data_IF_140078924354
#
_entry.id   IF_140078924354
#
_cell.length_a   1.000
_cell.length_b   1.000
_cell.length_c   1.000
_cell.angle_alpha   90.00
_cell.angle_beta   90.00
_cell.angle_gamma   90.00
#
_symmetry.space_group_name_H-M   'P 1'
#
loop_
_entity.id
_entity.type
_entity.pdbx_description
1 polymer ?
#
# COMPACT_ATOMS: atom_id res chain seq x y z
N UNK A 1 33.38 2.88 61.23
CA UNK A 1 33.17 2.98 59.32
C UNK A 1 31.66 2.99 58.89
N UNK A 2 31.72 4.17 58.20
CA UNK A 2 30.51 4.73 57.40
C UNK A 2 31.14 5.12 56.11
N UNK A 3 30.89 4.39 55.05
CA UNK A 3 31.11 4.73 54.10
C UNK A 3 29.95 6.01 52.99
N UNK A 4 30.86 7.16 53.14
CA UNK A 4 30.40 7.77 52.47
C UNK A 4 29.68 7.58 50.93
N UNK A 5 28.56 7.29 50.34
CA UNK A 5 28.28 7.30 48.89
C UNK A 5 28.46 8.43 48.56
N UNK A 6 29.11 8.43 47.45
CA UNK A 6 29.74 9.36 46.19
C UNK A 6 28.58 9.06 45.28
N UNK A 7 27.82 9.51 44.94
CA UNK A 7 26.71 9.58 43.88
C UNK A 7 27.79 10.25 42.42
N UNK A 8 27.59 9.43 41.50
CA UNK A 8 28.60 10.32 40.18
C UNK A 8 27.09 10.51 39.06
N UNK A 9 27.11 11.94 39.19
CA UNK A 9 26.51 12.77 38.19
C UNK A 9 26.12 12.30 36.91
N UNK A 10 25.58 11.40 36.52
CA UNK A 10 25.67 10.74 35.09
C UNK A 10 24.89 12.44 34.12
N UNK A 11 25.80 13.10 33.57
CA UNK A 11 25.53 14.18 32.83
C UNK A 11 24.74 13.34 31.50
N UNK A 12 23.63 13.06 32.08
CA UNK A 12 22.97 13.16 30.70
C UNK A 12 23.02 13.86 29.21
N UNK A 13 24.11 14.13 28.25
CA UNK A 13 24.05 14.57 27.26
C UNK A 13 22.94 14.32 26.37
N UNK A 14 21.68 15.21 26.83
CA UNK A 14 21.05 15.81 25.52
C UNK A 14 21.01 16.52 24.44
N UNK A 15 21.82 15.18 23.93
CA UNK A 15 21.69 16.10 22.25
C UNK A 15 20.40 15.71 21.74
N UNK A 16 19.76 17.00 21.66
CA UNK A 16 18.76 17.70 21.08
C UNK A 16 19.41 17.81 19.29
N UNK A 17 19.57 16.23 18.89
CA UNK A 17 19.84 16.85 17.31
C UNK A 17 18.53 16.72 16.71
N UNK A 18 18.50 18.17 16.05
CA UNK A 18 17.44 18.43 14.79
C UNK A 18 17.77 17.57 13.85
N UNK A 19 17.28 16.05 14.52
CA UNK A 19 16.95 15.01 13.17
C UNK A 19 16.65 15.42 12.11
N UNK A 20 17.17 15.91 11.23
CA UNK A 20 16.21 16.42 9.26
C UNK A 20 15.12 15.41 9.64
N UNK A 21 13.88 15.67 9.23
CA UNK A 21 12.87 15.02 8.90
C UNK A 21 13.33 13.54 7.80
N UNK A 22 13.35 12.58 7.88
CA UNK A 22 13.61 11.42 7.26
C UNK A 22 13.50 12.14 6.15
N UNK A 23 13.81 12.34 4.93
CA UNK A 23 13.79 12.43 3.58
C UNK A 23 13.54 11.46 2.66
N UNK A 24 12.99 11.38 1.71
CA UNK A 24 12.34 10.60 0.71
C UNK A 24 14.11 9.26 1.14
N UNK A 25 15.14 10.02 1.07
CA UNK A 25 16.48 9.19 0.54
C UNK A 25 16.62 8.45 1.66
N UNK A 26 16.48 8.88 2.62
CA UNK A 26 16.22 8.07 4.28
C UNK A 26 15.97 6.40 4.29
N UNK A 27 14.76 6.90 3.61
CA UNK A 27 14.22 5.63 3.41
C UNK A 27 13.48 4.38 1.88
N UNK A 28 14.26 5.59 1.24
CA UNK A 28 14.39 4.91 -0.11
C UNK A 28 15.40 4.21 -0.66
N UNK A 29 15.54 3.40 0.06
CA UNK A 29 15.76 2.12 -0.72
C UNK A 29 16.93 1.46 -1.30
N UNK A 30 17.09 0.45 -1.95
CA UNK A 30 18.63 -0.22 -2.15
C UNK A 30 19.27 1.17 -3.41
N UNK A 31 20.68 1.21 -3.64
CA UNK A 31 21.54 1.77 -3.88
C UNK A 31 20.77 2.08 -5.89
N UNK A 32 21.11 3.45 -5.82
CA UNK A 32 19.93 4.16 -7.14
C UNK A 32 21.27 3.23 -7.95
N UNK A 33 20.28 2.73 -9.25
CA UNK A 33 20.79 2.11 -10.37
C UNK A 33 20.94 0.62 -10.29
N UNK A 34 20.51 -0.14 -9.24
CA UNK A 34 19.83 -1.47 -9.45
C UNK A 34 18.67 -1.70 -9.67
N UNK A 35 17.78 -1.14 -8.92
CA UNK A 35 16.13 -1.69 -9.18
C UNK A 35 15.84 -1.30 -10.50
N UNK A 36 14.94 -2.68 -10.54
CA UNK A 36 13.91 -2.21 -11.75
C UNK A 36 12.97 -0.99 -11.47
N UNK A 37 12.69 -0.50 -12.79
CA UNK A 37 12.18 0.77 -12.68
C UNK A 37 11.07 0.73 -13.89
N UNK A 38 9.96 1.40 -14.00
CA UNK A 38 8.90 1.65 -14.78
C UNK A 38 7.96 2.57 -14.58
N UNK A 39 7.69 3.52 -15.68
CA UNK A 39 6.94 4.71 -15.40
C UNK A 39 5.67 3.88 -15.32
N UNK A 40 4.67 4.98 -14.48
CA UNK A 40 3.31 4.30 -14.09
C UNK A 40 2.47 4.85 -14.91
N UNK A 41 1.75 3.60 -15.85
CA UNK A 41 0.64 3.76 -16.95
C UNK A 41 1.64 3.66 -18.48
N UNK A 42 3.59 3.84 -18.15
CA UNK A 42 3.76 3.48 -19.56
C UNK A 42 3.43 2.83 -20.22
N UNK A 43 3.89 2.65 -21.61
CA UNK A 43 3.71 1.01 -22.20
C UNK A 43 4.32 0.20 -21.68
N UNK A 44 3.95 -1.20 -21.91
CA UNK A 44 4.47 -2.30 -21.34
C UNK A 44 5.98 -2.89 -22.43
N UNK A 45 7.15 -3.15 -21.98
CA UNK A 45 7.96 -3.78 -23.09
C UNK A 45 7.29 -5.17 -23.64
N UNK A 46 7.76 -4.71 -25.18
CA UNK A 46 7.44 -5.78 -26.32
C UNK A 46 6.60 -6.60 -26.19
N UNK A 47 5.28 -7.17 -26.31
CA UNK A 47 4.49 -8.79 -26.45
C UNK A 47 5.62 -9.79 -26.89
N UNK A 48 5.69 -10.52 -26.31
CA UNK A 48 6.36 -11.92 -26.72
C UNK A 48 5.60 -12.84 -27.80
N UNK A 49 6.06 -13.45 -28.52
CA UNK A 49 4.70 -14.54 -29.24
C UNK A 49 4.80 -15.70 -28.28
N UNK A 50 3.46 -16.02 -28.43
CA UNK A 50 2.93 -17.13 -27.18
C UNK A 50 3.18 -18.41 -28.04
N UNK A 51 2.83 -19.21 -27.36
CA UNK A 51 3.23 -20.62 -27.48
C UNK A 51 1.90 -21.24 -27.92
N UNK A 52 1.89 -21.96 -29.03
CA UNK A 52 0.34 -22.58 -29.27
C UNK A 52 -0.01 -23.36 -28.57
N UNK A 53 0.11 -23.39 -27.16
CA UNK A 53 -0.79 -24.28 -26.07
C UNK A 53 -1.43 -23.64 -25.16
N UNK A 54 -2.25 -24.33 -24.01
CA UNK A 54 -3.04 -22.94 -22.84
C UNK A 54 -1.90 -23.15 -22.16
N UNK A 55 -1.28 -21.85 -21.76
CA UNK A 55 -0.18 -21.24 -21.32
C UNK A 55 -0.93 -20.13 -20.14
N UNK A 56 -0.80 -19.68 -19.07
CA UNK A 56 -1.04 -18.58 -18.17
C UNK A 56 -0.38 -17.36 -19.15
N UNK A 57 -0.82 -16.41 -19.67
CA UNK A 57 -0.49 -15.31 -19.58
C UNK A 57 -1.62 -13.73 -19.11
N UNK A 58 -0.91 -13.44 -18.49
CA UNK A 58 -1.62 -12.06 -17.41
C UNK A 58 -1.38 -11.00 -18.04
N UNK A 59 -0.48 -11.00 -19.33
CA UNK A 59 0.40 -9.59 -19.98
C UNK A 59 1.59 -9.49 -18.99
N UNK A 60 2.05 -7.97 -19.27
CA UNK A 60 2.99 -7.74 -19.13
C UNK A 60 3.26 -6.95 -17.68
N UNK A 61 1.53 -6.47 -17.10
CA UNK A 61 1.57 -5.25 -16.04
C UNK A 61 1.74 -6.33 -14.95
N UNK A 62 2.74 -6.50 -14.20
CA UNK A 62 2.98 -6.83 -12.69
C UNK A 62 3.82 -5.70 -12.03
N UNK A 63 4.17 -6.67 -10.86
CA UNK A 63 5.04 -5.60 -9.57
C UNK A 63 5.28 -6.56 -8.56
N UNK A 64 6.37 -6.37 -7.69
CA UNK A 64 6.89 -7.28 -6.61
C UNK A 64 5.56 -7.72 -5.66
N UNK A 65 5.40 -9.04 -5.52
CA UNK A 65 4.45 -9.26 -4.52
C UNK A 65 4.52 -8.77 -3.38
N UNK A 66 3.34 -8.77 -2.44
CA UNK A 66 3.19 -8.56 -1.06
C UNK A 66 2.70 -9.46 -0.67
N UNK A 67 3.03 -10.41 0.56
CA UNK A 67 2.29 -11.76 1.79
C UNK A 67 4.55 -12.52 1.35
N UNK A 68 4.10 -12.46 2.83
CA UNK A 68 5.14 -13.70 3.19
C UNK A 68 5.19 -15.24 2.52
N UNK A 69 6.42 -15.96 3.03
CA UNK A 69 6.09 -17.33 2.36
C UNK A 69 4.92 -19.02 3.32
N UNK A 70 4.17 -18.82 1.79
CA UNK A 70 3.04 -20.28 2.33
C UNK A 70 1.75 -19.33 2.94
N UNK A 71 2.09 -17.73 2.97
CA UNK A 71 0.86 -16.87 3.51
C UNK A 71 -0.08 -16.81 2.30
N UNK A 72 0.65 -17.28 1.48
CA UNK A 72 -0.45 -16.62 -0.23
C UNK A 72 0.45 -15.10 -0.75
N UNK A 73 0.04 -14.55 -1.43
CA UNK A 73 0.67 -13.05 -2.33
C UNK A 73 -0.42 -12.14 -2.84
N UNK A 74 -0.36 -10.82 -2.61
CA UNK A 74 -1.10 -9.98 -3.76
C UNK A 74 -0.24 -9.66 -4.57
N UNK A 75 -0.33 -9.31 -5.80
CA UNK A 75 -0.08 -8.62 -6.79
C UNK A 75 -0.21 -7.25 -6.88
N UNK A 76 0.48 -5.73 -6.48
CA UNK A 76 0.02 -4.89 -6.98
C UNK A 76 0.96 -4.60 -8.60
N UNK A 77 0.50 -3.90 -9.47
CA UNK A 77 1.49 -4.19 -10.50
C UNK A 77 2.17 -2.34 -10.69
N UNK A 78 3.08 -2.09 -11.54
CA UNK A 78 3.57 -0.86 -11.88
C UNK A 78 3.18 0.03 -11.99
N UNK A 79 1.64 -0.07 -12.41
CA UNK A 79 0.26 0.98 -12.50
C UNK A 79 -0.33 1.48 -11.33
N UNK A 80 -0.03 0.53 -10.47
CA UNK A 80 -0.57 1.07 -8.75
C UNK A 80 -2.02 0.57 -8.34
N UNK A 81 -2.41 -0.32 -9.15
CA UNK A 81 -3.53 -1.59 -9.09
C UNK A 81 -2.86 -2.48 -9.34
N UNK A 82 -4.05 -3.59 -7.72
CA UNK A 82 -4.25 -4.99 -7.27
C UNK A 82 -4.48 -5.78 -8.34
N UNK A 83 -4.08 -6.78 -8.89
CA UNK A 83 -4.22 -7.52 -10.07
C UNK A 83 -4.29 -9.10 -10.02
N UNK A 84 -3.06 -9.40 -9.51
CA UNK A 84 -3.10 -11.12 -8.96
C UNK A 84 -2.65 -11.67 -7.51
N UNK A 85 -3.10 -12.74 -7.96
CA UNK A 85 -4.10 -12.87 -6.54
C UNK A 85 -3.72 -14.49 -6.55
N UNK A 86 -2.57 -14.93 -5.46
CA UNK A 86 -2.30 -15.86 -5.50
C UNK A 86 -2.32 -16.33 -3.80
N UNK A 87 -3.87 -15.63 -3.30
CA UNK A 87 -4.26 -16.06 -1.93
C UNK A 87 -4.64 -17.29 -0.99
N UNK A 88 -5.09 -18.10 -2.31
CA UNK A 88 -5.57 -19.50 -2.45
C UNK A 88 -4.05 -19.98 -2.53
N UNK A 89 -3.42 -20.42 -1.91
CA UNK A 89 -1.97 -21.25 -2.18
C UNK A 89 -2.42 -22.27 -3.46
N UNK A 90 -1.25 -22.17 -4.22
CA UNK A 90 -1.36 -23.25 -5.57
C UNK A 90 -2.52 -22.41 -6.46
N UNK A 91 -3.01 -21.43 -5.81
CA UNK A 91 -3.88 -21.30 -6.97
C UNK A 91 -3.33 -19.34 -7.72
N UNK A 92 -3.65 -19.39 -8.68
CA UNK A 92 -3.75 -18.40 -10.03
C UNK A 92 -4.98 -17.53 -10.17
N UNK A 93 -5.14 -15.66 -10.00
CA UNK A 93 -6.38 -15.66 -10.37
C UNK A 93 -5.19 -14.28 -10.33
N UNK A 94 -5.25 -14.11 -11.86
CA UNK A 94 -5.42 -12.07 -12.46
C UNK A 94 -6.39 -11.56 -12.48
N UNK A 95 -7.23 -10.50 -12.28
CA UNK A 95 -8.17 -9.85 -11.91
C UNK A 95 -8.00 -8.47 -11.15
N UNK A 96 -7.99 -7.28 -12.02
CA UNK A 96 -7.61 -5.90 -11.11
C UNK A 96 -8.45 -5.40 -10.45
N UNK A 97 -8.11 -5.57 -8.95
CA UNK A 97 -9.21 -4.94 -8.43
C UNK A 97 -10.12 -3.79 -8.75
N UNK A 98 -12.00 -3.32 -8.37
CA UNK A 98 -12.10 -2.21 -8.84
C UNK A 98 -11.99 -0.79 -7.75
N UNK A 99 -11.90 -1.78 -6.15
CA UNK A 99 -12.43 -0.81 -5.38
C UNK A 99 -11.40 -1.34 -3.68
N UNK A 100 -9.94 -2.04 -4.67
CA UNK A 100 -8.88 -1.91 -3.68
C UNK A 100 -7.62 -1.21 -4.35
N UNK A 101 -7.59 -0.16 -3.39
CA UNK A 101 -6.92 0.91 -3.81
C UNK A 101 -6.45 1.79 -2.91
N UNK A 102 -5.22 2.53 -3.52
CA UNK A 102 -5.10 3.75 -2.67
C UNK A 102 -5.34 5.17 -3.53
N UNK A 103 -5.60 6.20 -2.51
CA UNK A 103 -5.75 7.43 -3.01
C UNK A 103 -5.37 8.49 -2.10
N UNK A 104 -5.05 9.26 -2.70
CA UNK A 104 -4.32 10.77 -1.66
C UNK A 104 -4.66 12.06 -2.28
N UNK A 105 -5.62 12.98 -1.54
CA UNK A 105 -6.08 14.67 -1.60
C UNK A 105 -4.92 15.43 -0.81
N UNK A 106 -4.63 16.15 -1.93
CA UNK A 106 -3.54 17.13 -1.91
C UNK A 106 -4.01 18.20 -2.53
N UNK A 107 -4.04 19.27 -1.30
CA UNK A 107 -4.95 20.65 -1.49
C UNK A 107 -6.38 20.36 -2.46
N UNK A 108 -6.76 19.78 -1.54
CA UNK A 108 -8.45 19.56 -2.51
C UNK A 108 -8.62 18.60 -3.48
N UNK A 109 -7.45 18.40 -4.51
CA UNK A 109 -7.00 17.39 -5.39
C UNK A 109 -7.23 16.29 -4.99
N UNK A 110 -8.51 15.48 -4.71
CA UNK A 110 -7.92 13.49 -4.32
C UNK A 110 -8.09 13.20 -6.28
N UNK A 111 -7.06 12.35 -6.02
CA UNK A 111 -6.70 11.34 -6.76
C UNK A 111 -6.37 10.02 -6.80
N UNK A 112 -6.81 8.99 -7.25
CA UNK A 112 -6.31 7.49 -7.23
C UNK A 112 -4.98 7.66 -7.28
N UNK A 113 -4.53 6.79 -6.58
CA UNK A 113 -2.58 6.57 -7.05
C UNK A 113 -2.54 5.01 -7.93
N UNK A 114 -3.67 5.04 -8.88
CA UNK A 114 -3.55 3.79 -9.98
C UNK A 114 -3.18 5.06 -11.57
N UNK A 115 -2.15 3.88 -12.43
CA UNK A 115 -2.49 4.68 -13.72
C UNK A 115 -3.33 3.65 -14.70
N UNK A 116 -4.02 2.56 -14.45
CA UNK A 116 -5.43 2.06 -14.71
C UNK A 116 -6.57 2.34 -15.25
N UNK A 117 -7.01 2.84 -16.50
CA UNK A 117 -8.49 3.88 -16.67
C UNK A 117 -9.14 3.45 -16.26
N UNK A 118 -9.72 1.85 -15.89
CA UNK A 118 -11.13 1.54 -15.38
C UNK A 118 -11.02 1.82 -13.95
N UNK A 119 -10.27 2.32 -13.03
CA UNK A 119 -10.23 2.85 -11.60
C UNK A 119 -10.79 4.41 -11.89
N UNK A 120 -10.87 4.98 -13.01
CA UNK A 120 -11.91 6.08 -13.15
C UNK A 120 -13.00 5.83 -12.92
N UNK A 121 -13.67 5.08 -13.54
CA UNK A 121 -15.24 4.69 -13.49
C UNK A 121 -15.55 3.79 -11.91
N UNK A 122 -16.54 4.61 -11.69
CA UNK A 122 -17.48 4.41 -10.48
C UNK A 122 -19.03 3.83 -11.30
N UNK A 123 -19.33 2.48 -11.22
CA UNK A 123 -20.47 1.70 -11.37
C UNK A 123 -21.16 1.52 -9.94
N UNK A 124 -22.32 1.32 -10.18
CA UNK A 124 -23.02 1.17 -8.78
C UNK A 124 -22.85 2.59 -7.52
N UNK A 125 -22.25 3.15 -7.49
CA UNK A 125 -22.89 4.15 -6.22
C UNK A 125 -24.34 4.38 -6.18
N UNK A 126 -24.83 4.40 -5.08
CA UNK A 126 -25.93 5.08 -4.81
C UNK A 126 -26.28 6.38 -4.70
N UNK A 127 -26.24 7.01 -5.78
CA UNK A 127 -26.90 8.08 -5.35
C UNK A 127 -27.83 8.12 -4.87
N UNK A 128 -28.41 9.75 -4.00
CA UNK A 128 -29.05 9.70 -2.96
C UNK A 128 -30.24 10.26 -4.21
N UNK A 129 -30.90 9.46 -4.52
CA UNK A 129 -32.12 9.78 -5.18
C UNK A 129 -32.18 9.00 -6.56
N UNK A 130 -31.91 7.24 -6.68
CA UNK A 130 -32.74 6.64 -7.68
C UNK A 130 -31.90 7.04 -9.00
N UNK A 131 -30.82 7.59 -9.66
CA UNK A 131 -30.10 7.28 -11.04
C UNK A 131 -29.03 6.60 -10.60
N UNK A 132 -28.85 5.61 -11.40
CA UNK A 132 -27.28 4.54 -11.35
C UNK A 132 -26.28 6.29 -12.07
N UNK A 133 -25.89 6.90 -11.02
CA UNK A 133 -24.79 7.66 -11.61
C UNK A 133 -23.35 6.95 -12.27
N UNK A 134 -22.72 7.24 -13.29
CA UNK A 134 -21.42 6.90 -13.33
C UNK A 134 -20.56 8.05 -12.60
N UNK A 135 -19.92 7.86 -11.55
CA UNK A 135 -19.27 9.03 -10.53
C UNK A 135 -18.07 8.30 -11.74
N UNK A 136 -16.88 9.48 -11.78
CA UNK A 136 -15.65 9.48 -12.20
C UNK A 136 -14.60 10.18 -11.23
N UNK A 137 -13.92 9.04 -10.95
CA UNK A 137 -12.60 9.76 -9.94
C UNK A 137 -11.81 9.68 -10.95
N UNK A 138 -10.82 11.05 -10.43
CA UNK A 138 -9.91 11.64 -10.71
C UNK A 138 -8.91 10.46 -10.60
N UNK A 139 -7.66 9.82 -11.77
CA UNK A 139 -6.35 8.84 -11.93
C UNK A 139 -5.44 9.42 -12.41
N UNK A 140 -3.89 8.22 -12.03
CA UNK A 140 -2.93 9.34 -12.76
C UNK A 140 -3.00 8.93 -13.73
N UNK A 141 -2.32 9.76 -14.56
CA UNK A 141 -2.21 9.77 -16.04
C UNK A 141 -1.48 8.37 -16.84
N UNK A 142 -1.79 7.65 -17.51
CA UNK A 142 -1.94 6.63 -18.09
C UNK A 142 -1.19 6.81 -19.76
N UNK A 143 -0.24 7.49 -19.31
CA UNK A 143 0.62 8.05 -20.57
C UNK A 143 2.45 8.08 -20.04
N UNK A 144 2.26 7.62 -18.56
CA UNK A 144 3.80 7.27 -18.16
C UNK A 144 3.80 8.39 -17.68
N UNK A 145 3.25 10.06 -17.51
CA UNK A 145 3.43 10.91 -16.30
C UNK A 145 2.56 10.50 -15.25
N UNK A 146 2.06 9.68 -14.88
CA UNK A 146 1.34 9.81 -13.62
C UNK A 146 2.59 9.52 -12.13
N UNK A 147 4.17 9.18 -12.43
CA UNK A 147 4.98 8.74 -11.28
C UNK A 147 5.69 7.29 -12.17
N UNK A 148 6.31 6.97 -11.05
CA UNK A 148 7.31 6.12 -11.21
C UNK A 148 7.55 4.94 -10.37
N UNK A 149 7.57 3.73 -10.62
CA UNK A 149 7.52 2.44 -9.96
C UNK A 149 8.71 1.85 -10.20
N UNK A 150 8.83 1.56 -8.68
CA UNK A 150 10.77 0.57 -8.61
C UNK A 150 10.31 -0.56 -7.93
N UNK A 151 11.12 -1.51 -8.34
CA UNK A 151 10.97 -2.90 -7.54
C UNK A 151 12.62 -3.04 -7.49
N UNK A 152 12.90 -3.92 -6.12
CA UNK A 152 14.09 -4.88 -5.82
C UNK A 152 13.84 -5.40 -4.47
N UNK A 153 12.71 -7.03 -4.56
CA UNK A 153 12.12 -7.86 -3.83
C UNK A 153 13.65 -7.79 -2.86
N UNK A 154 12.56 -7.53 -1.55
CA UNK A 154 11.55 -7.90 -0.99
C UNK A 154 10.47 -6.62 -0.83
N UNK A 155 11.22 -5.44 -1.42
CA UNK A 155 10.83 -4.21 -1.28
C UNK A 155 10.27 -3.36 -2.90
N UNK A 156 9.58 -2.96 -2.89
CA UNK A 156 9.35 -1.85 -3.94
C UNK A 156 8.39 -0.63 -3.65
N UNK A 157 8.92 0.31 -4.51
CA UNK A 157 7.96 1.67 -4.00
C UNK A 157 7.28 2.71 -5.20
N UNK A 158 6.42 3.25 -5.27
CA UNK A 158 6.07 4.43 -5.79
C UNK A 158 6.51 5.69 -5.59
N UNK A 159 7.01 6.66 -6.78
CA UNK A 159 7.29 7.78 -6.40
C UNK A 159 6.26 8.52 -7.43
N UNK A 160 5.34 9.16 -6.97
CA UNK A 160 4.14 9.97 -7.94
C UNK A 160 4.69 11.41 -8.00
N UNK A 161 4.40 11.62 -9.65
CA UNK A 161 5.19 13.09 -10.29
C UNK A 161 4.06 14.41 -9.25
N UNK A 162 4.31 15.02 -8.22
CA UNK A 162 3.81 15.97 -7.99
C UNK A 162 3.18 17.02 -8.69
N UNK A 163 3.30 17.34 -10.05
CA UNK A 163 1.84 17.88 -11.01
C UNK A 163 0.99 16.81 -10.90
N UNK A 164 1.24 15.46 -11.09
CA UNK A 164 -0.03 14.50 -10.97
C UNK A 164 -0.98 14.38 -10.12
N UNK A 165 -0.63 14.97 -8.94
CA UNK A 165 -1.15 15.01 -7.46
C UNK A 165 -2.31 15.91 -7.14
N UNK A 166 -1.51 17.65 -7.58
CA UNK A 166 -2.54 18.65 -7.38
C UNK A 166 -1.94 19.62 -8.27
N UNK A 167 -2.56 20.98 -8.44
CA UNK A 167 -2.41 22.19 -9.42
C UNK A 167 -1.23 22.59 -8.45
N UNK A 168 0.25 23.15 -8.93
CA UNK A 168 1.20 23.52 -8.59
C UNK A 168 2.35 22.87 -7.96
N UNK A 169 2.28 21.26 -7.67
CA UNK A 169 3.33 20.15 -8.24
C UNK A 169 4.19 20.48 -6.66
N UNK A 170 3.38 20.53 -5.71
CA UNK A 170 4.19 21.15 -4.39
C UNK A 170 4.81 20.15 -3.58
N UNK A 171 3.86 18.90 -3.56
CA UNK A 171 4.12 17.86 -2.63
C UNK A 171 4.44 16.48 -3.48
N UNK A 172 5.83 15.80 -2.90
CA UNK A 172 6.55 14.96 -3.07
C UNK A 172 5.66 13.84 -2.42
N UNK A 173 4.70 12.58 -3.29
CA UNK A 173 4.77 11.50 -2.43
C UNK A 173 5.22 10.28 -3.01
N UNK A 174 5.81 10.03 -2.36
CA UNK A 174 6.12 8.44 -2.17
C UNK A 174 5.47 7.10 -1.44
N UNK A 175 5.36 5.84 -1.77
CA UNK A 175 4.76 4.90 -1.25
C UNK A 175 5.69 3.68 -1.26
N UNK A 176 6.75 3.29 -0.03
CA UNK A 176 7.38 2.21 -0.30
C UNK A 176 6.44 0.87 0.71
N UNK A 177 6.15 -0.40 -0.08
CA UNK A 177 5.45 -1.33 0.25
C UNK A 177 6.61 -2.83 0.19
N UNK A 178 6.46 -4.13 0.97
CA UNK A 178 7.19 -4.81 1.73
C UNK A 178 6.24 -5.54 2.69
N UNK A 179 6.93 -6.65 1.95
CA UNK A 179 7.02 -7.98 3.46
C UNK A 179 8.22 -8.01 4.48
N UNK A 180 8.00 -8.53 5.23
CA UNK A 180 9.50 -9.10 6.24
C UNK A 180 9.79 -10.18 5.71
N UNK A 181 10.40 -10.46 4.09
CA UNK A 181 10.84 -11.61 3.80
C UNK A 181 12.47 -11.23 4.35
N UNK A 182 13.09 -12.12 5.31
CA UNK A 182 14.20 -11.77 5.67
C UNK A 182 14.93 -13.25 6.26
N UNK A 183 16.11 -13.43 5.36
CA UNK A 183 16.92 -14.89 4.99
C UNK A 183 17.20 -15.36 6.79
N UNK A 184 17.06 -16.58 7.49
CA UNK A 184 16.84 -16.91 8.95
C UNK A 184 15.83 -16.59 9.65
N UNK A 185 15.22 -15.89 9.54
CA UNK A 185 13.69 -15.39 10.12
C UNK A 185 12.42 -15.67 9.97
N UNK A 186 12.19 -17.25 9.96
CA UNK A 186 10.93 -18.01 9.04
C UNK A 186 9.65 -17.19 9.88
N UNK A 187 9.44 -17.02 11.10
CA UNK A 187 8.54 -16.70 11.65
C UNK A 187 8.16 -15.34 10.57
N UNK A 188 8.84 -14.58 10.53
CA UNK A 188 8.46 -12.76 10.55
C UNK A 188 8.30 -12.90 8.61
N UNK A 189 9.43 -13.75 8.05
CA UNK A 189 9.31 -14.07 6.65
C UNK A 189 8.10 -15.12 6.30
N UNK A 190 7.15 -15.56 7.29
CA UNK A 190 5.84 -16.17 6.84
C UNK A 190 4.79 -15.59 7.38
N UNK A 191 4.71 -14.37 7.90
CA UNK A 191 3.75 -13.66 8.18
C UNK A 191 2.69 -13.39 7.14
N UNK A 192 1.37 -13.40 6.92
CA UNK A 192 0.63 -13.21 5.80
C UNK A 192 0.50 -11.38 5.94
N UNK A 193 1.48 -10.36 5.80
CA UNK A 193 1.73 -8.80 6.07
C UNK A 193 1.84 -7.95 4.98
N UNK A 194 1.60 -7.33 4.79
CA UNK A 194 2.02 -6.10 3.81
C UNK A 194 2.14 -5.23 4.35
N UNK A 195 3.49 -4.01 4.28
CA UNK A 195 3.77 -3.02 4.65
C UNK A 195 3.58 -1.97 3.54
N UNK A 196 2.90 -0.76 4.18
CA UNK A 196 2.93 0.25 3.28
C UNK A 196 3.02 1.76 3.51
N UNK A 197 4.10 1.78 3.26
CA UNK A 197 5.07 3.50 4.51
C UNK A 197 4.53 4.49 3.17
N UNK A 198 3.90 5.78 3.16
CA UNK A 198 4.14 6.92 2.85
C UNK A 198 4.74 7.81 3.50
N UNK A 199 5.20 8.72 2.52
CA UNK A 199 5.91 9.87 2.72
C UNK A 199 5.65 10.92 2.26
N UNK A 200 4.94 12.35 2.68
CA UNK A 200 4.85 13.38 2.12
C UNK A 200 5.80 14.43 2.36
N UNK A 201 6.15 15.15 1.08
CA UNK A 201 6.97 16.48 1.53
C UNK A 201 6.87 17.45 0.74
N UNK A 202 6.69 18.42 1.52
CA UNK A 202 6.41 19.70 1.10
C UNK A 202 6.93 20.39 0.72
N UNK A 203 7.04 20.79 -0.44
CA UNK A 203 8.55 21.53 -1.35
C UNK A 203 8.11 23.27 -1.47
N UNK A 204 7.06 23.59 -1.32
CA UNK A 204 6.26 24.97 -1.25
C UNK A 204 6.44 25.73 -0.42
N UNK A 205 5.92 26.79 -0.04
CA UNK A 205 6.61 27.84 0.46
C UNK A 205 4.90 28.49 1.37
N UNK A 206 4.21 27.66 1.12
CA UNK A 206 2.76 27.39 1.74
C UNK A 206 2.52 26.03 2.24
N UNK A 207 1.71 25.92 3.71
CA UNK A 207 1.19 24.59 4.31
C UNK A 207 0.23 24.50 3.26
N UNK A 208 0.63 22.59 3.12
CA UNK A 208 -0.38 21.77 1.87
C UNK A 208 -1.18 20.74 3.00
N UNK A 209 -2.42 20.58 2.48
CA UNK A 209 -3.18 19.53 2.85
C UNK A 209 -3.58 18.26 2.28
N UNK A 210 -2.80 17.52 3.05
CA UNK A 210 -2.47 15.67 2.62
C UNK A 210 -3.40 15.28 3.56
N UNK A 211 -4.15 14.21 3.25
CA UNK A 211 -5.29 12.94 3.12
C UNK A 211 -4.75 11.99 1.96
N UNK A 212 -4.57 10.65 2.75
CA UNK A 212 -4.59 9.44 2.35
C UNK A 212 -5.44 8.25 2.57
N UNK A 213 -5.83 7.63 1.67
CA UNK A 213 -7.31 6.72 1.77
C UNK A 213 -6.77 5.65 1.34
N UNK A 214 -6.98 4.17 2.19
CA UNK A 214 -6.54 2.95 1.94
C UNK A 214 -8.58 2.49 1.51
N UNK A 215 -8.39 1.91 0.23
CA UNK A 215 -9.51 1.00 0.23
C UNK A 215 -9.20 -0.37 -0.37
N UNK A 216 -10.30 -1.37 0.54
CA UNK A 216 -9.37 -2.95 0.56
C UNK A 216 -11.13 -3.72 0.59
N UNK A 217 -11.28 -4.14 -0.80
CA UNK A 217 -12.33 -5.10 -0.87
C UNK A 217 -12.70 -6.39 -0.24
N UNK A 218 -14.06 -6.77 0.27
CA UNK A 218 -13.90 -8.08 1.01
C UNK A 218 -13.80 -9.10 0.08
N UNK A 219 -12.13 -9.71 -0.09
CA UNK A 219 -11.88 -10.80 -0.95
C UNK A 219 -12.52 -12.17 -0.76
N UNK A 220 -12.91 -12.17 0.78
CA UNK A 220 -13.59 -13.42 1.01
C UNK A 220 -15.48 -13.68 0.62
N UNK A 221 -15.72 -12.74 0.11
CA UNK A 221 -16.65 -12.44 -0.79
C UNK A 221 -16.80 -13.20 -2.46
N UNK A 222 -15.36 -13.09 -2.92
CA UNK A 222 -15.00 -13.54 -4.37
C UNK A 222 -14.07 -14.87 -4.24
N UNK A 223 -15.58 -15.83 -4.90
CA UNK A 223 -14.92 -17.14 -4.31
C UNK A 223 -13.41 -17.48 -5.66
N UNK A 224 -13.16 -16.68 -6.40
CA UNK A 224 -11.34 -17.16 -7.00
C UNK A 224 -10.42 -16.01 -6.67
N UNK A 225 -10.53 -15.61 -5.56
CA UNK A 225 -9.53 -14.86 -4.71
C UNK A 225 -9.73 -15.46 -2.78
N UNK A 226 -10.62 -15.63 -2.52
CA UNK A 226 -10.39 -16.65 -0.83
C UNK A 226 -9.60 -17.14 -0.91
N UNK A 227 -8.62 -16.95 0.31
CA UNK A 227 -7.58 -17.78 0.33
C UNK A 227 -7.54 -19.80 1.28
N UNK A 228 -9.07 -19.39 1.34
CA UNK A 228 -9.98 -21.07 1.41
C UNK A 228 -10.89 -20.91 0.64
N UNK A 229 -11.33 -22.14 0.72
CA UNK A 229 -12.42 -22.97 -0.13
C UNK A 229 -13.83 -22.08 0.78
N UNK A 230 -14.40 -21.09 0.38
CA UNK A 230 -15.37 -20.49 1.33
C UNK A 230 -16.89 -20.71 0.82
N UNK A 231 -16.86 -22.87 1.32
CA UNK A 231 -18.43 -23.27 0.85
C UNK A 231 -19.36 -22.35 1.74
N UNK A 232 -20.50 -22.85 1.60
CA UNK A 232 -21.82 -21.83 2.20
C UNK A 232 -22.23 -22.18 3.60
N UNK A 233 -22.57 -21.96 4.45
CA UNK A 233 -23.41 -20.38 3.85
C UNK A 233 -22.12 -19.01 4.34
N UNK A 234 -22.51 -18.18 3.30
CA UNK A 234 -21.32 -16.84 3.15
C UNK A 234 -21.54 -15.88 4.66
N UNK A 235 -22.20 -15.98 5.02
CA UNK A 235 -22.69 -15.31 6.51
C UNK A 235 -21.84 -15.70 7.64
N UNK A 236 -20.84 -17.03 7.48
CA UNK A 236 -20.10 -17.60 8.48
C UNK A 236 -19.16 -16.29 8.75
N UNK A 237 -19.10 -15.15 7.79
CA UNK A 237 -17.66 -14.41 8.55
C UNK A 237 -18.51 -13.07 8.77
N UNK A 238 -18.44 -13.21 9.98
CA UNK A 238 -18.79 -12.16 11.28
C UNK A 238 -17.41 -11.02 11.01
N UNK A 239 -17.69 -9.25 11.03
CA UNK A 239 -17.08 -8.43 11.26
C UNK A 239 -16.56 -9.07 12.51
N UNK A 240 -15.37 -8.39 13.21
CA UNK A 240 -14.59 -9.03 14.46
C UNK A 240 -15.70 -7.88 15.43
N UNK A 241 -16.27 -7.84 16.78
CA UNK A 241 -17.74 -7.61 17.54
C UNK A 241 -16.63 -6.37 18.40
N UNK A 242 -15.08 -6.53 18.03
CA UNK A 242 -14.31 -5.69 19.22
C UNK A 242 -13.28 -5.07 17.80
N UNK A 243 -12.89 -3.37 18.25
CA UNK A 243 -11.69 -3.42 17.28
C UNK A 243 -10.50 -4.03 17.53
N UNK A 244 -10.23 -4.41 16.55
CA UNK A 244 -8.59 -5.43 16.71
C UNK A 244 -7.32 -4.10 16.81
N UNK A 245 -6.51 -4.61 17.46
CA UNK A 245 -5.31 -4.34 17.76
C UNK A 245 -3.90 -4.84 17.08
N UNK A 246 -2.81 -4.55 17.03
CA UNK A 246 -1.93 -5.37 16.49
C UNK A 246 -1.64 -6.46 17.97
N UNK A 247 -1.91 -5.90 19.25
CA UNK A 247 -1.58 -7.17 20.14
C UNK A 247 -3.16 -8.22 19.92
N UNK A 248 -4.01 -8.11 19.72
CA UNK A 248 -5.07 -8.91 19.40
C UNK A 248 -4.42 -9.53 18.47
N UNK A 249 -3.97 -8.97 16.75
CA UNK A 249 -3.69 -9.96 16.07
C UNK A 249 -2.45 -11.20 16.71
N UNK A 250 -1.64 -10.86 17.36
CA UNK A 250 -0.55 -11.57 17.73
C UNK A 250 -1.48 -13.07 18.93
N UNK A 251 -2.72 -13.07 19.47
CA UNK A 251 -2.97 -13.99 20.52
C UNK A 251 -4.74 -14.09 20.67
N UNK A 252 -5.17 -15.11 19.62
CA UNK A 252 -5.89 -15.78 20.28
C UNK A 252 -6.13 -17.01 19.81
N UNK A 253 -6.34 -18.23 19.88
CA UNK A 253 -6.90 -19.64 19.17
C UNK A 253 -6.65 -19.93 18.00
N UNK A 254 -5.60 -19.61 17.32
CA UNK A 254 -5.02 -20.25 15.93
C UNK A 254 -5.65 -19.62 14.62
N UNK A 255 -6.50 -18.88 14.92
CA UNK A 255 -7.69 -18.29 13.44
C UNK A 255 -7.47 -17.08 13.50
N UNK A 256 -6.40 -16.56 12.53
CA UNK A 256 -6.43 -14.85 11.92
C UNK A 256 -7.82 -14.66 11.17
N UNK A 257 -8.64 -14.13 11.47
CA UNK A 257 -9.53 -13.46 11.22
C UNK A 257 -9.67 -12.16 10.77
N UNK A 258 -9.22 -11.81 9.60
CA UNK A 258 -9.38 -10.13 9.31
C UNK A 258 -8.38 -9.50 8.69
N UNK A 259 -8.71 -8.21 8.02
CA UNK A 259 -7.44 -6.96 7.72
C UNK A 259 -7.43 -6.18 8.60
N UNK A 260 -6.06 -5.80 9.11
CA UNK A 260 -6.10 -4.52 10.86
C UNK A 260 -4.78 -3.44 9.44
N UNK A 261 -5.59 -2.78 9.83
CA UNK A 261 -4.57 -1.33 9.49
C UNK A 261 -4.15 -0.79 10.46
N UNK A 262 -3.15 -0.28 10.97
CA UNK A 262 -2.16 0.23 11.99
C UNK A 262 -1.47 1.72 11.17
N UNK A 263 -1.90 3.17 11.73
CA UNK A 263 -1.29 4.19 11.61
C UNK A 263 -0.51 4.71 12.53
N UNK A 264 0.66 3.79 12.03
CA UNK A 264 1.87 4.60 12.95
C UNK A 264 2.96 5.88 13.10
N UNK A 265 2.94 6.67 13.58
CA UNK A 265 4.25 7.93 13.48
C UNK A 265 3.53 9.15 12.70
N UNK A 266 1.97 9.48 12.55
CA UNK A 266 1.32 10.56 12.17
C UNK A 266 1.44 11.51 13.25
N UNK A 267 2.75 12.74 12.49
CA UNK A 267 2.09 13.57 13.02
C UNK A 267 1.52 14.84 12.67
N UNK A 268 0.81 14.74 13.18
CA UNK A 268 -0.48 15.67 13.29
C UNK A 268 0.31 17.60 13.10
N UNK A 269 -0.25 17.93 11.70
CA UNK A 269 0.37 19.59 11.76
C UNK A 269 -0.81 20.40 13.04
N UNK A 270 -0.93 21.48 13.44
CA UNK A 270 -1.98 22.21 15.07
C UNK A 270 -3.54 21.90 14.55
N UNK A 271 -3.33 21.70 13.25
CA UNK A 271 -5.09 21.09 13.15
C UNK A 271 -5.21 19.79 13.22
N UNK A 272 -5.34 19.21 14.06
CA UNK A 272 -6.05 17.49 14.23
C UNK A 272 -7.38 17.78 13.56
N UNK A 273 -7.52 17.18 12.58
CA UNK A 273 -9.25 16.32 11.96
C UNK A 273 -10.17 16.53 13.26
N UNK A 274 -10.95 16.65 13.34
CA UNK A 274 -11.90 16.37 14.18
C UNK A 274 -12.64 14.87 13.90
N UNK A 275 -12.11 14.64 14.78
CA UNK A 275 -12.62 12.39 15.19
C UNK A 275 -13.63 12.24 13.91
N UNK A 276 -13.87 11.03 13.58
CA UNK A 276 -15.34 11.33 13.07
C UNK A 276 -15.98 10.41 14.35
#
# INVERSE_FOLDING_TARGET
MRGAWRLPALLVLLVVGAGGSPTPEDDLGPPLGVAWTHAMGGPAASERTRPRVPCVDDGPVAGAPIGGMGAGTMGRTYRGDFARWHMRVGGHTHRPAAHTLFAARVDGTATVLSALPSHAVMEGVPGGGGSDRTHSRRVLPPDGTGGTYHALYPRSWYEHDPSALAPGGRVRLSQTQFSPVIPGEYRDASMPVGVFRFLASNEGDAPADVALAFSFENVLATTDVAPVDVGPPRDAWRLAPDALTHASFERAGGHVAGCHMHTDDVVYGARAPSEP
#
